data_IF_062085490890
#
_entry.id   IF_062085490890
#
_cell.length_a   1.000
_cell.length_b   1.000
_cell.length_c   1.000
_cell.angle_alpha   90.00
_cell.angle_beta   90.00
_cell.angle_gamma   90.00
#
_symmetry.space_group_name_H-M   'P 1'
#
loop_
_entity.id
_entity.type
_entity.pdbx_description
1 polymer ?
#
# COMPACT_ATOMS: atom_id res chain seq x y z
N UNK A 1 -1.07 -18.85 -10.38
CA UNK A 1 -1.51 -17.73 -9.32
C UNK A 1 -2.74 -18.11 -8.99
N UNK A 2 -3.40 -17.90 -9.84
CA UNK A 2 -5.28 -17.77 -9.81
C UNK A 2 -5.64 -19.17 -8.47
N UNK A 3 -5.06 -20.62 -8.95
CA UNK A 3 -5.56 -21.95 -7.78
C UNK A 3 -4.82 -21.64 -6.32
N UNK A 4 -3.82 -20.83 -6.44
CA UNK A 4 -3.34 -20.35 -4.93
C UNK A 4 -3.48 -19.50 -4.09
N UNK A 5 -4.60 -18.38 -5.08
CA UNK A 5 -5.16 -17.30 -4.45
C UNK A 5 -6.29 -17.91 -4.05
N UNK A 6 -6.87 -18.53 -4.58
CA UNK A 6 -9.07 -19.60 -4.16
C UNK A 6 -8.18 -20.32 -2.53
N UNK A 7 -6.80 -20.84 -2.71
CA UNK A 7 -6.90 -21.87 -1.37
C UNK A 7 -6.44 -20.49 -0.22
N UNK A 8 -6.11 -19.25 -0.74
CA UNK A 8 -5.50 -18.44 0.33
C UNK A 8 -6.94 -17.63 1.16
N UNK A 9 -7.61 -17.59 -0.14
CA UNK A 9 -9.44 -17.11 0.46
C UNK A 9 -10.34 -17.79 1.43
N UNK A 10 -9.91 -19.08 0.85
CA UNK A 10 -10.49 -20.21 1.13
C UNK A 10 -10.12 -21.66 2.34
N UNK A 11 -8.99 -21.31 2.32
CA UNK A 11 -8.25 -22.34 3.80
C UNK A 11 -7.86 -21.61 4.72
N UNK A 12 -7.50 -22.11 5.65
CA UNK A 12 -6.56 -21.37 7.03
C UNK A 12 -5.20 -21.31 6.83
N UNK A 13 -4.53 -21.46 5.46
CA UNK A 13 -2.80 -21.58 5.71
C UNK A 13 -2.40 -20.75 6.34
N UNK A 14 -2.83 -19.42 6.04
CA UNK A 14 -2.39 -18.12 6.59
C UNK A 14 -3.22 -17.62 7.83
N UNK A 15 -3.65 -18.22 8.60
CA UNK A 15 -4.11 -18.16 9.91
C UNK A 15 -3.10 -18.00 10.55
N UNK A 16 -2.56 -16.97 11.86
CA UNK A 16 -1.42 -15.88 11.96
C UNK A 16 -0.22 -16.06 11.35
N UNK A 17 -0.60 -15.97 9.81
CA UNK A 17 0.47 -15.09 9.25
C UNK A 17 1.06 -13.91 9.68
N UNK A 18 2.39 -13.15 9.85
CA UNK A 18 2.70 -11.80 9.90
C UNK A 18 2.37 -11.01 8.77
N UNK A 19 1.88 -9.76 8.79
CA UNK A 19 1.97 -8.71 8.51
C UNK A 19 3.20 -8.71 6.88
N UNK A 20 4.23 -8.66 7.53
CA UNK A 20 5.32 -8.83 6.57
C UNK A 20 4.86 -9.79 5.40
N UNK A 21 4.98 -11.16 5.96
CA UNK A 21 4.45 -11.99 5.04
C UNK A 21 3.11 -11.90 3.95
N UNK A 22 2.36 -11.39 4.62
CA UNK A 22 0.84 -10.89 3.82
C UNK A 22 1.11 -9.70 2.64
N UNK A 23 2.26 -8.65 3.36
CA UNK A 23 2.76 -7.77 2.48
C UNK A 23 3.47 -8.45 1.14
N UNK A 24 3.88 -9.11 0.83
CA UNK A 24 4.90 -10.41 -0.36
C UNK A 24 3.87 -11.04 -1.04
N UNK A 25 3.10 -11.66 0.11
CA UNK A 25 1.68 -12.33 -0.48
C UNK A 25 0.72 -11.62 -1.73
N UNK A 26 0.49 -10.13 -1.30
CA UNK A 26 0.04 -9.42 -1.56
C UNK A 26 0.32 -8.62 -2.92
N UNK A 27 1.45 -8.04 -2.64
CA UNK A 27 2.38 -7.99 -3.94
C UNK A 27 2.83 -8.71 -5.39
N UNK A 28 2.79 -10.16 -4.81
CA UNK A 28 2.55 -11.05 -6.13
C UNK A 28 1.57 -11.40 -6.68
N UNK A 29 0.25 -11.34 -5.66
CA UNK A 29 -1.31 -11.13 -6.80
C UNK A 29 -1.63 -10.21 -6.77
N UNK A 30 -0.90 -8.56 -7.09
CA UNK A 30 -1.16 -7.70 -7.35
C UNK A 30 -0.83 -7.60 -8.53
N UNK A 31 0.02 -8.31 -9.39
CA UNK A 31 0.79 -8.62 -10.45
C UNK A 31 -0.49 -9.42 -11.72
N UNK A 32 -1.51 -9.52 -11.48
CA UNK A 32 -2.82 -10.10 -11.34
C UNK A 32 -3.70 -9.73 -11.69
N UNK A 33 -4.04 -8.13 -11.85
CA UNK A 33 -5.27 -7.84 -11.43
C UNK A 33 -6.30 -8.07 -12.30
N UNK A 34 -6.76 -9.00 -13.51
CA UNK A 34 -7.69 -9.21 -14.02
C UNK A 34 -7.72 -10.59 -13.43
N UNK A 35 -7.09 -11.27 -12.65
CA UNK A 35 -7.85 -12.52 -12.03
C UNK A 35 -8.86 -12.21 -11.28
N UNK A 36 -9.68 -12.49 -10.54
CA UNK A 36 -10.68 -11.90 -9.56
C UNK A 36 -10.40 -12.55 -8.18
N UNK A 37 -10.22 -14.05 -8.37
CA UNK A 37 -9.65 -14.71 -7.27
C UNK A 37 -8.06 -14.08 -6.39
N UNK A 38 -7.56 -13.27 -6.98
CA UNK A 38 -6.22 -12.47 -6.82
C UNK A 38 -7.09 -11.20 -6.24
N UNK A 39 -8.12 -10.55 -6.47
CA UNK A 39 -8.85 -9.30 -6.28
C UNK A 39 -9.23 -9.86 -4.35
N UNK A 40 -9.94 -10.93 -5.01
CA UNK A 40 -10.71 -11.47 -3.79
C UNK A 40 -9.48 -11.80 -2.37
N UNK A 41 -8.56 -12.54 -3.05
CA UNK A 41 -7.32 -12.52 -1.77
C UNK A 41 -6.63 -11.40 -1.31
N UNK A 42 -6.40 -10.14 -2.76
CA UNK A 42 -6.14 -8.88 -1.77
C UNK A 42 -6.71 -8.30 -0.86
N UNK A 43 -8.31 -8.57 -1.18
CA UNK A 43 -9.49 -8.18 -0.50
C UNK A 43 -9.67 -8.92 1.42
N UNK A 44 -9.05 -10.05 1.17
CA UNK A 44 -8.97 -10.38 2.50
C UNK A 44 -7.61 -10.03 3.62
N UNK A 45 -6.61 -10.04 2.42
CA UNK A 45 -5.33 -9.57 2.72
C UNK A 45 -5.92 -8.16 4.05
N UNK A 46 -6.64 -7.33 3.20
CA UNK A 46 -7.16 -6.00 3.60
C UNK A 46 -7.67 -6.03 4.97
N UNK A 47 -8.33 -7.33 4.83
CA UNK A 47 -9.15 -7.77 6.34
C UNK A 47 -8.30 -7.75 7.41
N UNK A 48 -7.29 -8.19 7.24
CA UNK A 48 -6.33 -9.21 8.11
C UNK A 48 -5.38 -7.89 8.43
N UNK A 49 -5.03 -7.11 7.87
CA UNK A 49 -4.43 -5.61 8.00
C UNK A 49 -5.14 -5.00 9.20
N UNK A 50 -6.44 -4.67 8.76
CA UNK A 50 -7.51 -3.92 8.90
C UNK A 50 -7.91 -4.38 10.26
N UNK A 51 -7.91 -5.54 10.75
CA UNK A 51 -8.36 -6.27 12.38
C UNK A 51 -6.89 -7.01 12.96
N UNK A 52 -5.45 -6.70 12.41
CA UNK A 52 -4.76 -6.47 13.36
C UNK A 52 -4.72 -5.60 14.38
N UNK A 53 -4.63 -5.70 15.72
CA UNK A 53 -3.96 -4.44 17.30
C UNK A 53 -3.25 -3.10 16.31
N UNK A 54 -2.38 -3.69 16.01
CA UNK A 54 -1.55 -2.73 15.80
C UNK A 54 -0.79 -3.03 14.45
N UNK A 55 0.04 -1.91 13.98
CA UNK A 55 0.86 -1.48 12.71
C UNK A 55 2.79 -1.78 12.98
N UNK A 56 2.41 -1.71 14.47
CA UNK A 56 4.12 -1.91 15.27
C UNK A 56 4.83 -2.93 14.62
N UNK A 57 6.06 -2.10 14.51
CA UNK A 57 7.19 -2.70 13.33
C UNK A 57 7.17 -2.91 11.54
N UNK A 58 5.85 -2.79 11.15
CA UNK A 58 5.62 -2.08 10.36
C UNK A 58 6.51 -1.75 9.30
N UNK A 59 7.48 -1.77 8.64
CA UNK A 59 8.39 -1.04 8.15
C UNK A 59 7.88 -0.50 6.80
N UNK A 60 8.43 0.91 6.11
CA UNK A 60 7.79 1.40 4.80
C UNK A 60 7.90 0.60 4.00
N UNK A 61 8.83 -0.20 3.65
CA UNK A 61 9.05 -1.02 2.54
C UNK A 61 7.81 -1.79 2.29
N UNK A 62 7.30 -2.86 3.77
CA UNK A 62 6.30 -3.80 3.31
C UNK A 62 4.46 -2.88 3.53
N UNK A 63 5.12 -1.05 4.28
CA UNK A 63 4.04 -0.49 4.27
C UNK A 63 3.76 -0.31 2.38
N UNK A 64 4.38 0.13 1.77
CA UNK A 64 4.16 0.42 0.60
C UNK A 64 3.80 -0.95 -0.44
N UNK A 65 4.58 -2.25 -0.14
CA UNK A 65 4.13 -3.55 -0.25
C UNK A 65 2.23 -3.70 -0.78
N UNK A 66 1.88 -3.31 0.53
CA UNK A 66 0.48 -3.14 0.75
C UNK A 66 -0.11 -2.37 -0.20
N UNK A 67 0.29 -0.85 0.09
CA UNK A 67 -0.17 0.40 -0.90
C UNK A 67 -0.48 -0.14 -2.25
N UNK A 68 0.80 -0.44 -2.84
CA UNK A 68 0.69 -1.31 -4.03
C UNK A 68 -0.36 -2.67 -4.61
N UNK A 69 0.29 -2.92 -3.42
CA UNK A 69 -1.43 -4.13 -3.75
C UNK A 69 -2.82 -4.01 -3.63
N UNK A 70 -3.36 -2.93 -2.31
CA UNK A 70 -4.14 -2.35 -2.42
C UNK A 70 -5.16 -1.32 -3.25
N UNK A 71 -4.07 -0.78 -3.86
CA UNK A 71 -4.26 -0.08 -5.59
C UNK A 71 -4.67 -1.02 -6.71
N UNK A 72 -4.97 -1.86 -6.59
CA UNK A 72 -5.29 -3.07 -7.47
C UNK A 72 -6.59 -3.30 -7.57
N UNK A 73 -6.90 -3.22 -6.34
CA UNK A 73 -8.24 -3.16 -6.19
C UNK A 73 -9.24 -2.40 -5.39
N UNK A 74 -9.11 -1.22 -6.19
CA UNK A 74 -9.55 0.21 -5.85
C UNK A 74 -10.96 0.13 -5.49
N UNK A 75 -11.93 -0.77 -6.33
CA UNK A 75 -13.37 -0.90 -5.38
C UNK A 75 -13.51 -1.34 -4.89
N UNK A 76 -12.77 -1.97 -3.82
CA UNK A 76 -12.78 -2.51 -2.65
C UNK A 76 -12.46 -2.14 -1.14
N UNK A 77 -14.02 -1.60 -0.67
CA UNK A 77 -14.18 -1.16 1.00
C UNK A 77 -13.00 -1.34 1.79
N UNK A 78 -12.63 -2.99 2.13
CA UNK A 78 -11.79 -3.37 2.64
C UNK A 78 -10.53 -2.74 2.08
N UNK A 79 -9.77 -2.31 1.13
CA UNK A 79 -8.83 -2.03 0.45
C UNK A 79 -9.10 -0.56 0.44
N UNK A 80 -9.69 0.49 0.43
CA UNK A 80 -9.74 1.54 1.10
C UNK A 80 -9.48 1.82 2.49
N UNK A 81 -10.51 0.97 3.22
CA UNK A 81 -10.00 1.36 4.83
C UNK A 81 -8.04 0.88 5.03
N UNK A 82 -7.96 0.15 4.62
CA UNK A 82 -6.48 -0.47 4.47
C UNK A 82 -5.89 0.41 4.35
N UNK A 83 -5.83 0.98 3.10
CA UNK A 83 -4.85 1.87 2.85
C UNK A 83 -4.90 3.10 3.82
N UNK A 84 -6.39 3.45 4.23
CA UNK A 84 -6.43 5.02 5.33
C UNK A 84 -5.71 4.46 6.14
N UNK A 85 -5.96 3.25 6.87
CA UNK A 85 -5.12 2.56 7.92
C UNK A 85 -3.40 2.93 7.84
N UNK A 86 -3.03 2.41 6.76
CA UNK A 86 -1.40 2.61 6.11
C UNK A 86 -0.93 3.90 6.37
N UNK A 87 -1.84 4.75 5.77
CA UNK A 87 -1.75 6.34 5.31
C UNK A 87 -1.44 7.07 6.97
N UNK A 88 -2.75 6.84 7.81
CA UNK A 88 -2.29 7.35 9.16
C UNK A 88 -1.00 6.57 9.74
N UNK A 89 -0.43 5.40 9.84
CA UNK A 89 0.72 4.64 10.14
C UNK A 89 1.95 5.60 9.39
N UNK A 90 1.93 5.89 8.33
CA UNK A 90 2.96 6.45 7.99
C UNK A 90 2.74 8.34 8.50
N UNK A 91 2.17 8.68 8.43
CA UNK A 91 1.64 9.91 9.30
C UNK A 91 2.27 10.01 10.75
N UNK A 92 2.27 9.10 11.66
CA UNK A 92 2.41 8.48 12.73
C UNK A 92 3.66 8.92 13.06
N UNK A 93 4.46 7.46 12.17
CA UNK A 93 5.73 7.23 12.36
C UNK A 93 6.74 7.71 11.27
N UNK A 94 7.46 8.79 12.11
CA UNK A 94 8.46 9.64 11.13
C UNK A 94 9.49 8.81 10.79
N UNK A 95 10.04 7.82 10.99
CA UNK A 95 11.28 6.96 11.07
C UNK A 95 10.86 5.81 9.89
N UNK A 96 9.52 5.33 9.72
CA UNK A 96 8.88 4.54 8.99
C UNK A 96 8.70 5.54 7.50
N UNK A 97 8.49 6.36 7.79
CA UNK A 97 8.48 7.82 6.72
C UNK A 97 9.26 8.00 5.96
N UNK A 98 10.56 8.46 6.70
CA UNK A 98 12.00 8.61 6.35
C UNK A 98 12.83 7.76 5.61
N UNK A 99 12.58 6.40 5.89
CA UNK A 99 12.85 5.32 5.17
C UNK A 99 12.56 4.68 4.08
N UNK A 100 11.24 5.81 3.17
CA UNK A 100 10.73 5.05 2.07
C UNK A 100 11.80 5.55 1.08
N UNK A 101 12.52 5.04 -0.06
CA UNK A 101 13.03 6.15 -0.86
C UNK A 101 12.06 6.35 -2.51
N UNK A 102 12.60 6.86 -3.00
CA UNK A 102 12.19 7.73 -4.45
C UNK A 102 10.84 7.20 -4.94
N UNK A 103 11.10 5.53 -5.39
CA UNK A 103 10.30 4.59 -5.97
C UNK A 103 9.14 4.36 -5.17
N UNK A 104 9.18 4.19 -3.50
CA UNK A 104 8.32 3.56 -3.36
C UNK A 104 7.29 4.66 -2.51
N UNK A 105 7.57 5.74 -2.25
CA UNK A 105 7.42 7.33 -2.46
C UNK A 105 6.04 7.59 -3.60
N UNK A 106 6.89 7.14 -4.74
CA UNK A 106 5.93 7.17 -5.91
C UNK A 106 4.82 6.11 -5.96
N UNK A 107 5.29 5.10 -5.65
CA UNK A 107 3.89 3.89 -5.27
C UNK A 107 3.28 4.18 -3.97
N UNK A 108 3.13 4.60 -3.16
CA UNK A 108 2.84 5.28 -1.95
C UNK A 108 1.93 6.58 -2.44
N UNK A 109 1.75 7.49 -3.39
CA UNK A 109 1.51 8.33 -3.64
C UNK A 109 0.41 8.15 -5.06
N UNK A 110 0.47 7.03 -5.34
CA UNK A 110 -0.30 6.45 -6.64
C UNK A 110 -1.18 5.45 -5.90
N UNK A 111 -1.12 4.86 -4.61
CA UNK A 111 -1.86 4.45 -4.07
C UNK A 111 -3.04 4.89 -3.24
N UNK A 112 -2.72 6.27 -3.05
CA UNK A 112 -3.73 7.22 -2.27
C UNK A 112 -4.59 7.85 -3.42
N UNK A 113 -3.87 8.71 -4.43
CA UNK A 113 -4.33 8.90 -5.50
C UNK A 113 -5.58 7.57 -5.93
N UNK A 114 -5.70 6.88 -5.73
CA UNK A 114 -7.04 6.12 -6.04
C UNK A 114 -8.22 6.27 -5.29
N UNK A 115 -8.37 6.89 -3.97
CA UNK A 115 -9.35 7.47 -2.83
C UNK A 115 -8.95 8.93 -2.78
N UNK A 116 -9.19 9.70 -3.75
CA UNK A 116 -8.93 11.06 -3.39
C UNK A 116 -9.87 11.40 -2.12
N UNK A 117 -10.92 11.28 -2.00
CA UNK A 117 -11.97 11.72 -1.21
C UNK A 117 -11.76 11.15 0.17
N UNK A 118 -10.63 10.59 0.36
CA UNK A 118 -10.22 9.91 1.78
C UNK A 118 -9.11 11.07 2.54
N UNK A 119 -9.94 11.44 3.55
CA UNK A 119 -8.62 12.69 3.99
C UNK A 119 -7.48 11.89 4.76
N UNK A 120 -7.30 10.69 5.03
CA UNK A 120 -5.80 10.36 5.53
C UNK A 120 -5.31 9.95 4.34
N UNK A 121 -5.55 9.75 2.90
CA UNK A 121 -5.21 9.36 1.96
C UNK A 121 -4.61 10.81 1.37
N UNK A 122 -5.53 11.60 1.23
CA UNK A 122 -4.81 12.93 0.90
C UNK A 122 -3.63 13.75 1.68
N UNK A 123 -4.29 14.06 3.38
CA UNK A 123 -2.65 14.39 3.95
C UNK A 123 -1.66 14.01 4.20
N UNK A 124 -1.75 12.50 3.71
CA UNK A 124 -0.35 11.76 3.44
C UNK A 124 0.31 11.98 2.45
N UNK A 125 -0.50 12.25 1.20
CA UNK A 125 0.06 12.92 -0.12
C UNK A 125 0.82 14.13 -0.22
N UNK A 126 0.08 14.83 0.32
CA UNK A 126 0.62 16.22 1.06
C UNK A 126 2.13 15.96 1.35
N UNK A 127 1.56 15.04 2.71
CA UNK A 127 3.08 15.12 3.51
C UNK A 127 4.13 14.57 2.45
N UNK A 128 3.63 13.39 1.98
CA UNK A 128 4.79 12.78 1.04
C UNK A 128 5.68 13.52 -0.26
N UNK A 129 4.25 14.64 -0.61
CA UNK A 129 4.68 15.63 -1.54
C UNK A 129 5.63 16.76 -0.88
N UNK A 130 5.54 16.96 0.46
CA UNK A 130 6.57 18.18 1.08
C UNK A 130 7.41 17.75 1.22
N UNK A 131 8.36 16.35 1.54
CA UNK A 131 9.41 15.87 1.87
C UNK A 131 10.01 15.96 0.18
N UNK A 132 9.20 15.16 -0.59
CA UNK A 132 10.39 15.01 -2.21
C UNK A 132 10.39 16.77 -2.34
N UNK A 133 9.42 17.84 -2.34
CA UNK A 133 9.71 19.46 -2.51
C UNK A 133 11.03 19.83 -1.17
N UNK A 134 11.29 19.36 -0.56
CA UNK A 134 12.29 19.80 0.35
C UNK A 134 13.13 19.08 -0.38
N UNK A 135 13.82 17.93 -0.56
CA UNK A 135 14.81 17.34 -0.44
C UNK A 135 15.07 16.51 -1.96
N UNK A 136 16.25 17.71 -2.73
CA UNK A 136 16.54 17.76 -3.52
C UNK A 136 17.43 16.32 -4.72
N UNK A 137 17.80 15.54 -3.14
CA UNK A 137 18.16 14.03 -3.61
C UNK A 137 17.18 13.19 -3.84
N UNK A 138 15.85 12.95 -3.39
CA UNK A 138 14.74 12.05 -4.03
C UNK A 138 14.01 12.74 -4.99
N UNK A 139 14.00 13.95 -5.35
CA UNK A 139 13.49 14.57 -6.60
C UNK A 139 14.32 14.16 -7.49
N UNK A 140 15.83 14.14 -7.42
CA UNK A 140 16.88 13.69 -8.99
C UNK A 140 16.17 12.35 -8.80
N UNK A 141 16.41 11.34 -7.96
CA UNK A 141 16.41 9.65 -7.78
C UNK A 141 15.07 9.71 -8.37
N UNK A 142 13.89 10.21 -8.50
CA UNK A 142 12.53 9.69 -9.17
C UNK A 142 12.91 9.64 -10.81
N UNK A 143 12.75 8.24 -10.66
CA UNK A 143 12.29 7.71 -12.42
C UNK A 143 11.12 8.14 -12.88
N UNK A 144 10.69 8.14 -14.29
CA UNK A 144 9.44 8.73 -14.97
C UNK A 144 8.11 8.62 -14.82
N UNK A 145 8.23 6.99 -13.96
CA UNK A 145 6.95 6.83 -13.55
C UNK A 145 6.62 7.07 -12.23
N UNK A 146 7.39 7.35 -11.01
CA UNK A 146 7.52 7.84 -10.05
C UNK A 146 7.21 9.62 -9.49
N UNK A 147 7.28 9.90 -11.06
CA UNK A 147 6.92 11.48 -11.20
C UNK A 147 5.53 11.66 -11.76
N UNK A 148 5.10 10.85 -12.64
CA UNK A 148 3.87 10.64 -13.11
C UNK A 148 2.85 10.16 -12.13
N UNK A 149 3.18 9.44 -11.56
CA UNK A 149 2.62 8.92 -9.79
C UNK A 149 2.13 10.27 -8.78
N UNK A 150 3.21 10.62 -9.27
CA UNK A 150 3.16 11.30 -8.07
C UNK A 150 2.25 13.02 -8.02
N UNK A 151 2.64 13.10 -9.59
CA UNK A 151 1.69 14.44 -9.96
C UNK A 151 -0.14 14.12 -10.20
N UNK A 152 -0.09 13.24 -10.29
CA UNK A 152 -1.28 12.14 -10.15
C UNK A 152 -2.30 12.30 -8.79
N UNK A 153 -1.27 12.46 -7.87
CA UNK A 153 -1.63 12.21 -6.40
C UNK A 153 -1.92 13.67 -6.01
N UNK A 154 -1.40 14.60 -6.71
CA UNK A 154 -1.53 16.40 -5.97
C UNK A 154 -2.42 17.02 -7.00
#
# INVERSE_FOLDING_TARGET
TEVAAQYLCKTKWFDGASLTQLAHVGNKLSKHPNQQACMDAIAWIAGQLNQADDLSGLDGRHSVLFLNAFAKNFNSGRCERAVARLARHLQRNHSTRSSLDPQNIGLALNAFSKWPDNPDCQSTASLLADMLASNRRLRHAMDRQSVANALNAL
#
